data_IF_921359250967
#
_entry.id   IF_921359250967
#
_cell.length_a   1.000
_cell.length_b   1.000
_cell.length_c   1.000
_cell.angle_alpha   90.00
_cell.angle_beta   90.00
_cell.angle_gamma   90.00
#
_symmetry.space_group_name_H-M   'P 1'
#
loop_
_entity.id
_entity.type
_entity.pdbx_description
1 polymer ?
#
# COMPACT_ATOMS: atom_id res chain seq x y z
N UNK A 1 -21.63 -10.32 -9.25
CA UNK A 1 -20.55 -9.89 -9.49
C UNK A 1 -18.90 -9.99 -8.83
N UNK A 2 -17.63 -9.94 -9.38
CA UNK A 2 -16.39 -10.25 -8.74
C UNK A 2 -16.47 -9.68 -7.25
N UNK A 3 -15.80 -10.55 -6.63
CA UNK A 3 -15.61 -9.67 -5.32
C UNK A 3 -14.35 -10.20 -5.17
N UNK A 4 -13.14 -9.19 -4.20
CA UNK A 4 -12.31 -9.49 -3.62
C UNK A 4 -12.10 -9.71 -1.59
N UNK A 5 -11.64 -10.96 -1.63
CA UNK A 5 -11.53 -11.26 -0.29
C UNK A 5 -10.16 -11.50 0.09
N UNK A 6 -9.70 -10.39 1.19
CA UNK A 6 -8.41 -10.51 2.21
C UNK A 6 -8.24 -11.32 3.36
N UNK A 7 -7.16 -11.78 3.48
CA UNK A 7 -7.11 -12.11 5.02
C UNK A 7 -5.53 -12.21 4.96
N UNK A 8 -5.41 -11.45 5.73
CA UNK A 8 -3.56 -11.07 6.53
C UNK A 8 -3.27 -12.05 7.85
N UNK A 9 -2.17 -12.52 7.81
CA UNK A 9 -1.34 -12.60 8.47
C UNK A 9 -0.22 -12.16 8.58
N UNK A 10 0.60 -11.87 9.83
CA UNK A 10 1.66 -11.23 9.90
C UNK A 10 2.33 -10.54 9.15
N UNK A 11 2.90 -11.60 7.76
CA UNK A 11 3.97 -11.35 6.61
C UNK A 11 3.32 -11.71 5.57
N UNK A 12 1.78 -12.01 5.45
CA UNK A 12 1.41 -12.50 4.20
C UNK A 12 0.11 -11.74 4.06
N UNK A 13 -0.88 -11.50 2.54
CA UNK A 13 -1.47 -11.66 2.25
C UNK A 13 -2.24 -12.34 1.09
N UNK A 14 -3.37 -13.11 1.82
CA UNK A 14 -3.89 -13.79 0.57
C UNK A 14 -5.52 -13.05 0.14
N UNK A 15 -4.94 -13.38 -1.39
CA UNK A 15 -6.28 -12.20 -1.98
C UNK A 15 -7.60 -13.52 -2.63
N UNK A 16 -8.42 -13.05 -1.95
CA UNK A 16 -9.31 -14.70 -2.91
C UNK A 16 -10.05 -13.97 -3.30
N UNK A 17 -10.29 -14.39 -4.80
CA UNK A 17 -11.03 -13.93 -5.95
C UNK A 17 -12.18 -14.55 -5.96
N UNK A 18 -13.68 -14.16 -5.95
CA UNK A 18 -14.90 -15.33 -7.00
C UNK A 18 -15.10 -15.64 -8.05
N UNK A 19 -14.47 -15.19 -9.01
CA UNK A 19 -13.69 -15.55 -10.04
C UNK A 19 -12.66 -15.39 -10.42
N UNK A 20 -12.32 -16.07 -11.56
CA UNK A 20 -10.60 -16.31 -12.53
C UNK A 20 -10.69 -14.33 -12.55
N UNK A 21 -9.48 -13.88 -11.84
CA UNK A 21 -9.17 -12.77 -13.25
C UNK A 21 -8.18 -13.15 -14.51
N UNK A 22 -8.58 -11.34 -15.03
CA UNK A 22 -7.16 -11.70 -16.11
C UNK A 22 -6.06 -11.04 -16.44
N UNK A 23 -5.94 -10.14 -14.77
CA UNK A 23 -5.26 -9.84 -14.27
C UNK A 23 -4.84 -9.26 -13.27
N UNK A 24 -3.77 -9.75 -12.41
CA UNK A 24 -3.49 -8.99 -11.11
C UNK A 24 -2.32 -8.77 -11.35
N UNK A 25 -2.53 -6.99 -10.61
CA UNK A 25 -1.24 -6.19 -10.39
C UNK A 25 -1.35 -5.76 -9.25
N UNK A 26 0.60 -5.50 -8.41
CA UNK A 26 0.99 -5.35 -7.52
C UNK A 26 1.16 -3.78 -7.40
N UNK A 27 0.58 -3.17 -6.51
CA UNK A 27 0.82 -1.95 -6.50
C UNK A 27 1.89 -1.20 -5.39
N UNK A 28 2.99 -1.07 -5.30
CA UNK A 28 4.26 -0.74 -4.65
C UNK A 28 4.51 1.06 -4.81
N UNK A 29 4.68 1.78 -3.26
CA UNK A 29 5.42 2.49 -3.04
C UNK A 29 5.88 2.48 -1.82
N UNK A 30 7.32 3.49 -2.04
CA UNK A 30 7.99 3.27 -1.04
C UNK A 30 8.51 4.99 -0.87
N UNK A 31 8.65 4.85 0.89
CA UNK A 31 8.93 6.16 1.31
C UNK A 31 9.99 5.99 2.76
N UNK A 32 11.10 6.42 2.07
CA UNK A 32 12.87 6.40 3.03
C UNK A 32 12.35 7.27 4.56
N UNK A 33 11.67 8.16 4.41
CA UNK A 33 11.56 9.53 5.66
C UNK A 33 10.71 9.30 6.22
N UNK A 34 9.36 8.90 6.11
CA UNK A 34 7.65 8.89 6.35
C UNK A 34 6.74 7.74 5.93
N UNK A 35 5.92 7.82 6.75
CA UNK A 35 4.58 6.97 6.56
C UNK A 35 3.74 7.76 5.88
N UNK A 36 4.15 8.55 5.09
CA UNK A 36 3.09 9.55 3.79
C UNK A 36 3.42 8.93 2.53
N UNK A 37 2.65 8.45 1.86
CA UNK A 37 2.62 8.49 0.55
C UNK A 37 1.51 8.99 -0.42
N UNK A 38 1.13 10.18 -0.04
CA UNK A 38 0.98 11.14 -1.49
C UNK A 38 1.55 11.79 -2.50
N UNK A 39 1.26 11.66 -3.58
CA UNK A 39 1.59 12.31 -4.97
C UNK A 39 2.30 13.43 -4.40
N UNK A 40 2.17 14.44 -4.12
CA UNK A 40 2.29 15.84 -3.48
C UNK A 40 3.46 15.74 -2.46
N UNK A 41 4.24 14.93 -1.80
CA UNK A 41 5.11 14.61 -1.86
C UNK A 41 6.19 13.93 -2.71
N UNK A 42 5.83 13.28 -3.96
CA UNK A 42 6.81 13.01 -5.01
C UNK A 42 6.80 11.51 -4.51
N UNK A 43 5.77 10.86 -3.72
CA UNK A 43 5.80 9.37 -3.42
C UNK A 43 5.01 8.82 -4.65
N UNK A 44 5.19 7.37 -5.72
CA UNK A 44 4.65 6.87 -6.98
C UNK A 44 5.11 5.75 -6.41
N UNK A 45 3.48 5.43 -6.93
CA UNK A 45 3.27 3.89 -7.10
C UNK A 45 3.60 3.30 -8.02
N UNK A 46 4.61 1.62 -7.92
CA UNK A 46 4.88 1.11 -9.00
C UNK A 46 3.61 0.22 -9.65
N UNK A 47 3.86 -0.71 -10.42
CA UNK A 47 3.23 -1.80 -10.80
C UNK A 47 4.26 -2.96 -10.98
N UNK A 48 3.81 -4.27 -10.66
CA UNK A 48 4.28 -5.69 -10.53
C UNK A 48 3.43 -6.58 -11.18
N UNK A 49 3.04 -7.03 -11.94
CA UNK A 49 2.08 -8.30 -12.89
C UNK A 49 2.45 -9.22 -12.02
N UNK A 50 1.21 -9.96 -10.94
CA UNK A 50 1.16 -11.23 -10.43
C UNK A 50 0.89 -12.66 -11.01
N UNK A 51 1.82 -13.62 -11.26
CA UNK A 51 1.33 -14.81 -11.94
C UNK A 51 -0.04 -15.18 -11.55
N UNK A 52 -0.70 -15.59 -12.05
CA UNK A 52 -2.11 -16.40 -11.33
C UNK A 52 -1.44 -17.93 -11.86
N UNK A 53 -1.28 -18.44 -11.03
CA UNK A 53 -1.14 -19.99 -11.47
C UNK A 53 -1.81 -20.94 -11.70
N UNK A 54 -3.01 -21.28 -10.83
CA UNK A 54 -3.89 -22.06 -11.17
C UNK A 54 -5.51 -21.85 -10.49
N UNK A 55 -5.58 -21.01 -9.76
CA UNK A 55 -6.36 -20.93 -8.51
C UNK A 55 -6.92 -19.38 -8.39
N UNK A 56 -8.03 -18.98 -7.68
CA UNK A 56 -9.11 -18.19 -7.88
C UNK A 56 -8.38 -17.15 -6.44
N UNK A 57 -6.54 -17.70 -6.44
CA UNK A 57 -6.29 -16.63 -5.10
C UNK A 57 -4.85 -16.37 -5.48
N UNK A 58 -4.19 -15.11 -4.82
CA UNK A 58 -3.25 -15.11 -4.99
C UNK A 58 -2.64 -14.54 -3.22
N UNK A 59 -0.99 -15.09 -3.27
CA UNK A 59 -0.63 -14.70 -2.15
C UNK A 59 0.89 -14.09 -1.98
N UNK A 60 0.54 -12.49 -1.25
CA UNK A 60 1.51 -11.57 -1.34
C UNK A 60 2.56 -11.46 -0.19
N UNK A 61 3.63 -11.32 0.23
CA UNK A 61 4.74 -11.13 1.13
C UNK A 61 4.35 -9.71 1.54
N UNK A 62 4.08 -9.07 2.72
CA UNK A 62 3.93 -8.03 3.31
C UNK A 62 5.54 -8.21 4.15
N UNK A 63 6.89 -8.45 3.26
CA UNK A 63 7.66 -7.93 4.18
C UNK A 63 8.89 -6.98 4.09
N UNK A 64 8.17 -5.66 3.57
CA UNK A 64 9.57 -4.64 4.00
C UNK A 64 10.43 -4.62 5.07
N UNK A 65 11.50 -5.10 4.25
CA UNK A 65 12.64 -5.41 5.39
C UNK A 65 13.61 -4.49 5.37
N UNK A 66 13.78 -3.04 4.40
CA UNK A 66 14.43 -2.06 4.45
C UNK A 66 13.91 -1.08 4.61
N UNK A 67 15.02 0.24 4.88
CA UNK A 67 14.44 1.31 5.82
C UNK A 67 13.33 2.10 4.90
N UNK A 68 12.76 2.75 6.59
CA UNK A 68 11.27 3.46 5.90
C UNK A 68 10.19 2.35 6.03
N UNK A 69 9.37 3.00 5.43
CA UNK A 69 7.95 2.66 4.67
C UNK A 69 7.43 2.10 3.05
N UNK A 70 6.80 0.95 3.50
CA UNK A 70 6.45 0.98 1.94
C UNK A 70 4.55 0.50 2.50
N UNK A 71 3.98 0.87 1.10
CA UNK A 71 2.38 0.71 0.57
C UNK A 71 2.07 0.25 0.00
N UNK A 72 1.67 -1.31 -0.08
CA UNK A 72 1.41 -1.79 -0.80
C UNK A 72 -0.42 -2.11 -0.90
N UNK A 73 -0.85 -2.35 -2.06
CA UNK A 73 -2.22 -2.73 -2.59
C UNK A 73 -2.13 -3.74 -3.96
N UNK A 74 -3.61 -4.29 -3.86
CA UNK A 74 -3.49 -5.38 -5.40
C UNK A 74 -4.74 -5.12 -5.93
N UNK A 75 -4.66 -4.92 -7.23
CA UNK A 75 -5.55 -4.84 -8.23
C UNK A 75 -5.81 -5.94 -9.08
N UNK A 76 -6.71 -6.38 -9.35
CA UNK A 76 -7.26 -7.54 -9.87
C UNK A 76 -8.68 -6.78 -11.16
N UNK A 77 -8.07 -7.31 -12.28
CA UNK A 77 -8.70 -6.88 -13.79
C UNK A 77 -9.72 -7.80 -14.05
N UNK A 78 -10.88 -8.05 -14.44
CA UNK A 78 -11.56 -9.31 -14.55
C UNK A 78 -12.21 -9.55 -16.45
N UNK A 79 -12.53 -10.21 -16.58
CA UNK A 79 -13.09 -10.71 -17.84
C UNK A 79 -14.07 -9.42 -18.85
N UNK A 80 -15.11 -9.33 -17.79
CA UNK A 80 -15.86 -8.06 -17.73
C UNK A 80 -15.58 -6.53 -17.93
N UNK A 81 -14.53 -6.54 -17.45
CA UNK A 81 -13.68 -4.94 -17.55
C UNK A 81 -13.41 -4.62 -15.97
N UNK A 82 -13.95 -5.58 -15.26
CA UNK A 82 -14.43 -5.04 -13.72
C UNK A 82 -13.18 -4.97 -13.03
N UNK A 83 -12.80 -4.14 -12.46
CA UNK A 83 -11.42 -3.58 -11.65
C UNK A 83 -11.85 -3.50 -10.03
N UNK A 84 -11.02 -4.49 -9.36
CA UNK A 84 -11.10 -4.54 -7.95
C UNK A 84 -10.15 -4.61 -7.00
N UNK A 85 -10.19 -3.21 -5.78
CA UNK A 85 -8.71 -3.32 -5.83
C UNK A 85 -8.84 -3.80 -3.88
N UNK A 86 -7.98 -4.16 -3.55
CA UNK A 86 -7.67 -4.50 -2.06
C UNK A 86 -7.75 -2.97 -0.91
N UNK A 87 -7.58 -2.74 0.51
CA UNK A 87 -6.99 -1.89 1.03
C UNK A 87 -5.45 -1.71 0.82
N UNK A 88 -5.37 -0.61 1.30
CA UNK A 88 -3.42 -0.33 0.99
C UNK A 88 -2.99 -0.64 2.53
N UNK A 89 -2.22 -1.66 2.46
CA UNK A 89 -1.38 -2.29 3.30
C UNK A 89 -0.14 -1.15 3.60
N UNK A 90 0.33 -0.79 4.59
CA UNK A 90 1.51 -0.21 5.43
C UNK A 90 2.49 -1.01 5.95
N UNK A 91 3.99 -0.97 5.90
CA UNK A 91 4.88 -1.92 6.09
C UNK A 91 5.76 -0.99 6.50
N UNK A 92 6.77 -1.23 7.58
CA UNK A 92 6.17 -2.29 9.14
C UNK A 92 5.20 -2.35 9.75
N UNK A 93 4.34 -2.94 10.09
CA UNK A 93 3.04 -3.22 10.70
C UNK A 93 2.93 -2.97 12.31
N UNK A 94 4.36 -3.15 13.21
CA UNK A 94 4.57 -3.38 14.41
C UNK A 94 5.02 -1.44 14.63
N UNK A 95 5.33 -0.64 13.99
CA UNK A 95 6.00 0.32 13.69
C UNK A 95 4.58 1.64 13.64
N UNK A 96 5.04 2.35 14.70
CA UNK A 96 4.25 4.14 14.04
C UNK A 96 5.41 5.03 14.04
N UNK A 97 4.86 6.09 13.10
CA UNK A 97 5.52 7.32 12.96
C UNK A 97 5.17 7.98 14.20
N UNK A 98 6.78 8.07 14.74
CA UNK A 98 6.79 9.41 15.81
C UNK A 98 6.95 10.42 16.16
N UNK A 99 7.36 10.60 14.18
CA UNK A 99 7.90 11.98 14.19
C UNK A 99 6.39 12.62 12.87
N UNK A 100 6.40 13.77 12.45
CA UNK A 100 5.56 14.14 11.62
C UNK A 100 6.55 14.39 10.26
N UNK A 101 5.84 13.96 9.09
CA UNK A 101 6.29 13.95 7.98
C UNK A 101 6.89 15.33 7.67
N UNK A 102 8.53 14.91 6.68
CA UNK A 102 8.92 16.14 6.87
C UNK A 102 7.71 17.50 5.60
N UNK A 103 8.32 18.55 6.15
CA UNK A 103 7.82 19.51 4.94
C UNK A 103 8.22 19.68 4.06
N UNK A 104 8.06 18.89 2.48
CA UNK A 104 8.75 19.46 1.30
C UNK A 104 7.75 20.29 0.28
N UNK A 105 7.95 21.46 -0.11
CA UNK A 105 7.22 22.78 -1.06
C UNK A 105 5.85 22.96 -0.24
N UNK A 106 5.20 23.69 -1.10
CA UNK A 106 3.70 23.71 -0.08
C UNK A 106 2.88 23.27 -0.34
N UNK A 107 2.53 21.58 -0.72
CA UNK A 107 1.73 21.08 -1.03
C UNK A 107 1.62 19.53 -0.17
N UNK A 108 3.18 19.36 0.14
CA UNK A 108 3.38 18.25 1.01
C UNK A 108 3.70 18.98 2.43
N UNK A 109 2.82 19.16 3.25
CA UNK A 109 3.65 19.78 4.82
C UNK A 109 2.38 19.45 5.61
N UNK A 110 2.52 19.01 6.96
CA UNK A 110 1.32 19.19 7.44
C UNK A 110 0.75 20.59 8.38
N UNK A 111 -1.01 20.09 8.81
CA UNK A 111 -1.43 21.36 9.37
C UNK A 111 -0.75 21.87 10.63
N UNK A 112 -0.32 22.80 11.15
CA UNK A 112 -0.15 23.37 12.63
C UNK A 112 -1.26 22.65 13.51
N UNK A 113 -0.45 22.19 14.73
CA UNK A 113 -0.94 22.34 15.98
C UNK A 113 -2.07 21.06 16.22
N UNK A 114 -1.17 20.06 15.32
CA UNK A 114 -1.32 18.78 15.51
C UNK A 114 -0.27 18.05 16.21
N UNK A 115 0.53 18.56 17.13
CA UNK A 115 1.35 17.85 17.96
C UNK A 115 2.57 16.48 18.13
N UNK A 116 3.11 16.82 16.89
CA UNK A 116 4.29 16.25 16.59
C UNK A 116 5.24 16.81 16.29
N UNK A 117 5.64 18.22 16.21
CA UNK A 117 6.46 18.36 15.86
C UNK A 117 6.76 20.65 16.15
N UNK A 118 5.92 20.40 17.48
CA UNK A 118 6.35 21.88 18.25
C UNK A 118 7.49 21.54 19.11
N UNK A 119 8.85 21.59 18.97
CA UNK A 119 9.77 22.36 19.28
C UNK A 119 9.25 23.98 19.70
N UNK A 120 9.27 24.51 20.57
CA UNK A 120 8.97 25.44 21.07
C UNK A 120 10.25 26.05 21.93
N UNK A 121 10.84 27.01 21.74
CA UNK A 121 11.75 27.05 22.43
C UNK A 121 11.97 27.30 23.79
#
# INVERSE_FOLDING_TARGET
MATVHENKTERTLTVNFSEKPVKVTRWTAINLAARDFRYVCGIRYTSSSLEISTGESVKIPLSYKAPGWEATYIEATFHDGYVATTQVYITPDDKYPVVAPPSNGIACQTLPGRGLGENKP
#
